data_IF_429701297977
#
_entry.id   IF_429701297977
#
_cell.length_a   1.000
_cell.length_b   1.000
_cell.length_c   1.000
_cell.angle_alpha   90.00
_cell.angle_beta   90.00
_cell.angle_gamma   90.00
#
_symmetry.space_group_name_H-M   'P 1'
#
loop_
_entity.id
_entity.type
_entity.pdbx_description
1 polymer ?
#
# COMPACT_ATOMS: atom_id res chain seq x y z
N UNK A 1 27.78 -4.99 10.39
CA UNK A 1 27.73 -5.63 10.74
C UNK A 1 26.95 -5.57 9.74
N UNK A 2 26.62 -6.83 8.69
CA UNK A 2 25.97 -7.00 7.39
C UNK A 2 25.03 -7.80 7.79
N UNK A 3 23.68 -6.85 8.04
CA UNK A 3 22.46 -7.62 8.37
C UNK A 3 21.78 -8.01 6.70
N UNK A 4 20.94 -9.08 6.95
CA UNK A 4 20.33 -9.70 5.83
C UNK A 4 19.01 -8.58 5.81
N UNK A 5 18.63 -7.83 4.84
CA UNK A 5 17.72 -6.92 4.69
C UNK A 5 16.45 -7.69 3.21
N UNK A 6 16.80 -8.83 3.15
CA UNK A 6 15.91 -10.02 1.86
C UNK A 6 14.48 -10.01 3.02
N UNK A 7 13.53 -9.95 2.50
CA UNK A 7 12.62 -10.23 2.50
C UNK A 7 12.02 -11.25 2.40
N UNK A 8 11.17 -12.39 2.84
CA UNK A 8 10.03 -13.47 2.07
C UNK A 8 8.99 -13.54 2.67
N UNK A 9 7.88 -13.03 1.88
CA UNK A 9 6.86 -13.08 1.74
C UNK A 9 6.18 -14.23 2.63
N UNK A 10 5.33 -14.31 3.95
CA UNK A 10 4.89 -15.45 4.32
C UNK A 10 3.22 -15.17 3.56
N UNK A 11 2.68 -16.21 2.69
CA UNK A 11 1.33 -16.49 2.61
C UNK A 11 0.99 -17.56 3.98
N UNK A 12 0.59 -16.19 5.04
CA UNK A 12 -0.02 -16.92 6.07
C UNK A 12 -1.22 -17.15 5.97
N UNK A 13 -1.89 -18.09 6.56
CA UNK A 13 -3.33 -18.85 5.91
C UNK A 13 -4.46 -17.92 7.18
N UNK A 14 -3.74 -16.37 7.49
CA UNK A 14 -3.80 -15.66 8.18
C UNK A 14 -4.45 -14.36 7.07
N UNK A 15 -4.51 -14.78 6.13
CA UNK A 15 -4.93 -13.80 5.46
C UNK A 15 -6.57 -13.59 5.52
N UNK A 16 -7.59 -14.43 6.51
CA UNK A 16 -9.12 -13.99 6.99
C UNK A 16 -9.14 -13.07 8.13
N UNK A 17 -9.62 -12.04 8.02
CA UNK A 17 -10.38 -11.09 8.59
C UNK A 17 -10.60 -12.00 9.83
N UNK A 18 -9.96 -11.66 10.95
CA UNK A 18 -10.99 -12.63 12.19
C UNK A 18 -12.54 -12.45 12.30
N UNK A 19 -12.87 -13.91 12.42
CA UNK A 19 -14.64 -13.85 12.61
C UNK A 19 -15.10 -12.81 13.99
N UNK A 20 -14.54 -13.52 15.10
CA UNK A 20 -15.04 -12.39 15.78
C UNK A 20 -14.92 -10.93 16.13
N UNK A 21 -13.66 -10.49 15.15
CA UNK A 21 -13.58 -8.87 14.76
C UNK A 21 -15.10 -8.29 14.47
N UNK A 22 -14.65 -9.38 12.84
CA UNK A 22 -15.91 -8.64 11.86
C UNK A 22 -17.39 -9.32 12.65
N UNK A 23 -18.02 -10.25 13.40
CA UNK A 23 -19.10 -10.61 14.28
C UNK A 23 -19.14 -9.40 15.04
N UNK A 24 -18.32 -9.28 16.07
CA UNK A 24 -18.15 -7.67 16.79
C UNK A 24 -18.46 -6.16 16.03
N UNK A 25 -18.23 -6.38 14.82
CA UNK A 25 -18.46 -4.86 14.62
C UNK A 25 -19.44 -4.89 13.63
N UNK A 26 -20.38 -5.87 13.67
CA UNK A 26 -21.56 -6.18 12.91
C UNK A 26 -21.99 -6.03 11.48
N UNK A 27 -21.12 -5.84 10.52
CA UNK A 27 -20.97 -5.65 9.78
C UNK A 27 -21.16 -6.32 8.79
N UNK A 28 -22.23 -5.80 7.01
CA UNK A 28 -22.06 -7.05 6.32
C UNK A 28 -21.15 -6.69 5.56
N UNK A 29 -20.53 -8.02 4.48
CA UNK A 29 -19.96 -7.89 3.34
C UNK A 29 -20.76 -8.16 1.79
N UNK A 30 -20.66 -7.51 1.09
CA UNK A 30 -19.51 -6.48 0.88
C UNK A 30 -19.52 -5.02 1.21
N UNK A 31 -20.54 -4.60 1.44
CA UNK A 31 -20.82 -3.25 1.71
C UNK A 31 -19.97 -2.73 2.94
N UNK A 32 -19.31 -3.25 3.39
CA UNK A 32 -17.99 -2.75 4.12
C UNK A 32 -16.70 -2.06 3.50
N UNK A 33 -16.58 -2.31 2.21
CA UNK A 33 -16.17 -1.91 1.01
C UNK A 33 -16.25 -0.62 0.61
N UNK A 34 -17.75 0.16 0.79
CA UNK A 34 -18.40 0.68 0.29
C UNK A 34 -18.36 2.27 0.90
N UNK A 35 -18.69 2.14 2.24
CA UNK A 35 -19.03 3.14 3.10
C UNK A 35 -17.65 3.22 4.55
N UNK A 36 -17.23 4.83 4.68
CA UNK A 36 -16.23 5.27 5.29
C UNK A 36 -16.69 4.99 6.88
N UNK A 37 -17.92 4.65 7.31
CA UNK A 37 -17.80 3.96 8.73
C UNK A 37 -17.87 3.27 8.84
N UNK A 38 -18.30 2.54 8.37
CA UNK A 38 -18.32 0.50 8.36
C UNK A 38 -16.84 0.45 7.97
N UNK A 39 -16.13 0.65 7.25
CA UNK A 39 -14.43 1.04 7.50
C UNK A 39 -14.17 0.84 8.94
N UNK A 40 -14.30 2.19 9.04
CA UNK A 40 -13.57 2.53 10.38
C UNK A 40 -14.01 1.91 11.67
N UNK A 41 -15.55 1.32 11.20
CA UNK A 41 -15.96 0.25 12.58
C UNK A 41 -15.12 -0.84 12.64
N UNK A 42 -15.15 -1.68 11.07
CA UNK A 42 -14.31 -2.85 11.30
C UNK A 42 -12.64 -2.77 11.74
N UNK A 43 -12.19 -1.23 10.82
CA UNK A 43 -10.69 -1.57 11.30
C UNK A 43 -10.45 -1.12 12.36
N UNK A 44 -11.00 -0.53 13.83
CA UNK A 44 -11.20 -0.69 14.97
C UNK A 44 -11.13 -1.70 15.37
N UNK A 45 -12.19 -2.51 14.86
CA UNK A 45 -12.75 -4.10 16.12
C UNK A 45 -11.84 -5.43 15.64
N UNK A 46 -10.98 -4.67 14.46
CA UNK A 46 -9.67 -6.17 14.09
C UNK A 46 -8.34 -5.23 14.83
N UNK A 47 -8.18 -4.20 14.57
CA UNK A 47 -7.12 -3.10 16.17
C UNK A 47 -7.48 -3.99 17.53
N UNK A 48 -8.71 -3.72 17.90
CA UNK A 48 -9.15 -4.27 19.48
C UNK A 48 -8.97 -5.71 19.28
N UNK A 49 -9.32 -6.43 18.78
CA UNK A 49 -9.24 -7.64 18.84
C UNK A 49 -7.51 -8.25 18.77
N UNK A 50 -6.81 -7.82 17.85
CA UNK A 50 -5.53 -8.35 17.93
C UNK A 50 -4.13 -7.30 18.63
N UNK A 51 -5.15 -6.59 20.02
CA UNK A 51 -4.51 -5.74 20.78
C UNK A 51 -3.41 -4.94 20.33
N UNK A 52 -4.02 -4.74 18.91
CA UNK A 52 -2.95 -4.03 18.23
C UNK A 52 -2.88 -2.33 18.16
N UNK A 53 -1.94 -1.48 18.03
CA UNK A 53 -1.45 0.02 18.04
C UNK A 53 -2.62 0.83 16.54
N UNK A 54 -2.68 0.24 15.60
CA UNK A 54 -3.41 0.68 14.45
C UNK A 54 -4.41 0.24 13.66
N UNK A 55 -5.26 1.32 13.73
CA UNK A 55 -6.43 0.89 12.51
C UNK A 55 -5.93 1.22 10.87
N UNK A 56 -6.22 -0.37 10.33
CA UNK A 56 -5.54 -0.25 9.23
C UNK A 56 -6.95 0.28 7.81
N UNK A 57 -6.77 0.38 6.70
CA UNK A 57 -7.75 1.06 5.95
C UNK A 57 -7.27 1.48 4.58
N UNK A 58 -7.96 0.76 3.35
CA UNK A 58 -8.87 -0.04 3.25
C UNK A 58 -8.21 -1.47 3.20
N UNK A 59 -9.03 -2.54 2.99
CA UNK A 59 -9.13 -3.78 3.83
C UNK A 59 -8.89 -4.99 1.89
N UNK A 60 -8.31 -3.97 1.24
CA UNK A 60 -8.48 -4.28 -0.21
C UNK A 60 -7.48 -3.42 -1.04
N UNK A 61 -6.93 -4.40 -2.46
CA UNK A 61 -5.82 -3.45 -3.24
C UNK A 61 -6.54 -3.22 -4.59
N UNK A 62 -7.64 -2.96 -4.44
CA UNK A 62 -8.63 -2.54 -5.93
C UNK A 62 -8.98 -1.05 -5.66
N UNK A 63 -9.05 -0.74 -5.06
CA UNK A 63 -9.13 1.08 -5.03
C UNK A 63 -9.14 1.93 -5.71
N UNK A 64 -7.52 1.98 -5.97
CA UNK A 64 -7.15 2.63 -7.01
C UNK A 64 -7.57 2.42 -8.40
N UNK A 65 -7.37 1.38 -9.01
CA UNK A 65 -7.76 0.45 -10.39
C UNK A 65 -9.31 0.94 -10.51
N UNK A 66 -9.42 0.51 -9.20
CA UNK A 66 -11.62 1.09 -9.58
C UNK A 66 -11.93 2.27 -10.03
N UNK A 67 -10.66 3.12 -9.10
CA UNK A 67 -10.69 4.89 -9.42
C UNK A 67 -10.75 5.07 -11.16
N UNK A 68 -9.24 4.53 -11.14
CA UNK A 68 -9.21 4.83 -12.66
C UNK A 68 -9.89 3.89 -13.39
N UNK A 69 -10.90 3.36 -13.15
CA UNK A 69 -12.46 2.59 -14.01
C UNK A 69 -12.05 0.96 -14.25
N UNK A 70 -11.62 0.45 -13.59
CA UNK A 70 -11.09 -1.05 -13.19
C UNK A 70 -12.46 -1.51 -13.02
N UNK A 71 -12.94 -2.67 -13.64
CA UNK A 71 -14.15 -3.71 -12.60
C UNK A 71 -13.55 -4.35 -11.84
N UNK A 72 -14.81 -4.14 -10.93
CA UNK A 72 -14.28 -4.74 -9.48
C UNK A 72 -15.50 -5.35 -9.06
N UNK A 73 -14.91 -6.89 -8.38
CA UNK A 73 -15.77 -7.64 -7.90
C UNK A 73 -15.59 -7.86 -6.61
N UNK A 74 -16.63 -7.18 -5.44
CA UNK A 74 -16.23 -7.25 -3.88
C UNK A 74 -16.23 -8.15 -3.21
N UNK A 75 -16.63 -9.29 -3.82
CA UNK A 75 -16.94 -10.61 -3.49
C UNK A 75 -17.58 -10.74 -2.11
N UNK A 76 -17.36 -11.83 -1.18
CA UNK A 76 -18.11 -11.78 0.08
C UNK A 76 -17.01 -11.80 1.46
N UNK A 77 -17.17 -11.89 2.61
CA UNK A 77 -15.90 -11.92 3.76
C UNK A 77 -15.36 -12.94 3.17
N UNK A 78 -14.94 -13.73 2.31
CA UNK A 78 -13.92 -14.66 2.48
C UNK A 78 -12.70 -14.13 0.99
N UNK A 79 -13.83 -14.07 0.24
CA UNK A 79 -13.11 -13.92 -1.41
C UNK A 79 -12.85 -12.44 -1.50
N UNK A 80 -13.16 -11.39 -0.92
CA UNK A 80 -13.47 -9.97 -1.08
C UNK A 80 -12.63 -9.26 -2.10
N UNK A 81 -12.55 -7.92 -2.14
CA UNK A 81 -12.52 -7.66 -3.65
C UNK A 81 -11.73 -7.76 -4.40
N UNK A 82 -11.88 -8.06 -5.66
CA UNK A 82 -11.01 -8.51 -6.78
C UNK A 82 -11.38 -8.27 -8.29
N UNK A 83 -10.29 -8.14 -9.00
CA UNK A 83 -10.80 -7.82 -10.54
C UNK A 83 -11.65 -8.89 -11.00
N UNK A 84 -12.83 -8.21 -11.51
CA UNK A 84 -13.81 -9.02 -12.63
C UNK A 84 -13.21 -8.79 -14.24
N UNK A 85 -12.74 -8.05 -14.73
CA UNK A 85 -12.25 -8.04 -15.22
C UNK A 85 -11.97 -6.80 -15.62
N UNK A 86 -10.40 -7.13 -17.19
CA UNK A 86 -9.57 -6.20 -17.09
C UNK A 86 -10.60 -4.64 -18.32
N UNK A 87 -11.00 -3.72 -17.26
CA UNK A 87 -11.56 -2.73 -18.82
C UNK A 87 -10.52 -2.55 -19.66
N UNK A 88 -9.16 -2.19 -19.95
CA UNK A 88 -8.23 -2.53 -20.97
C UNK A 88 -8.23 -3.57 -21.56
N UNK A 89 -8.12 -3.72 -22.83
CA UNK A 89 -8.38 -4.67 -23.84
C UNK A 89 -7.07 -4.57 -24.80
N UNK A 90 -6.54 -3.21 -24.77
CA UNK A 90 -5.53 -3.02 -25.47
C UNK A 90 -4.92 -1.82 -24.51
N UNK A 91 -3.31 -1.26 -25.37
CA UNK A 91 -3.22 -0.52 -24.55
C UNK A 91 -3.51 1.12 -25.28
N UNK A 92 -4.01 0.79 -26.09
CA UNK A 92 -4.81 2.21 -26.95
C UNK A 92 -6.20 2.25 -26.39
N UNK A 93 -6.43 1.68 -25.33
CA UNK A 93 -7.79 1.68 -24.43
C UNK A 93 -7.70 2.40 -23.58
N UNK A 94 -6.46 3.18 -23.77
CA UNK A 94 -6.28 4.26 -22.10
C UNK A 94 -6.03 5.73 -22.61
N UNK A 95 -6.30 5.69 -24.32
CA UNK A 95 -6.67 7.18 -24.88
C UNK A 95 -8.26 7.57 -24.15
N UNK A 96 -7.75 8.61 -23.26
CA UNK A 96 -9.00 9.20 -22.52
C UNK A 96 -8.98 9.01 -20.99
N UNK A 97 -8.31 8.09 -20.94
CA UNK A 97 -8.05 7.71 -19.56
C UNK A 97 -7.76 9.39 -18.39
N UNK A 98 -8.50 9.07 -17.49
CA UNK A 98 -8.56 10.39 -16.82
C UNK A 98 -7.68 10.31 -15.42
N UNK A 99 -7.08 11.36 -14.82
CA UNK A 99 -6.81 11.62 -13.61
C UNK A 99 -7.79 10.68 -12.29
N UNK A 100 -7.13 10.70 -10.84
CA UNK A 100 -8.12 9.86 -10.27
C UNK A 100 -9.11 10.78 -9.63
N UNK A 101 -10.32 11.10 -9.53
CA UNK A 101 -11.11 11.98 -8.58
C UNK A 101 -11.65 11.28 -7.47
N UNK A 102 -10.63 11.65 -6.57
CA UNK A 102 -10.52 11.12 -5.00
C UNK A 102 -12.05 11.37 -4.18
N UNK A 103 -13.11 12.18 -4.52
CA UNK A 103 -14.24 12.61 -4.49
C UNK A 103 -15.56 11.65 -5.06
N UNK A 104 -15.07 10.66 -4.95
CA UNK A 104 -15.89 9.58 -6.16
C UNK A 104 -15.40 8.13 -5.42
N UNK A 105 -16.33 7.20 -6.28
CA UNK A 105 -16.13 5.68 -5.55
C UNK A 105 -15.61 5.10 -4.51
N UNK A 106 -15.26 3.95 -4.20
CA UNK A 106 -14.40 3.40 -2.86
C UNK A 106 -13.08 4.52 -2.02
N UNK A 107 -12.49 5.21 -3.16
CA UNK A 107 -11.18 5.84 -2.77
C UNK A 107 -11.40 7.25 -1.70
N UNK A 108 -12.89 7.91 -2.42
CA UNK A 108 -13.55 8.94 -1.59
C UNK A 108 -13.94 8.40 -0.08
N UNK A 109 -14.39 7.04 -0.09
CA UNK A 109 -14.72 6.69 1.10
C UNK A 109 -13.60 6.14 2.25
N UNK A 110 -12.62 5.67 1.70
CA UNK A 110 -11.19 5.56 2.12
C UNK A 110 -10.39 6.11 2.72
N UNK A 111 -10.91 7.57 1.86
CA UNK A 111 -10.16 9.01 3.01
C UNK A 111 -10.97 9.69 3.86
N UNK A 112 -12.63 9.34 3.65
CA UNK A 112 -13.00 9.71 4.81
C UNK A 112 -13.12 8.80 6.28
N UNK A 113 -12.97 7.51 5.47
CA UNK A 113 -12.44 6.53 7.12
C UNK A 113 -11.20 6.99 7.72
N UNK A 114 -10.18 7.54 7.04
CA UNK A 114 -9.59 7.98 7.75
C UNK A 114 -9.42 9.12 8.39
N UNK A 115 -10.28 10.29 7.93
CA UNK A 115 -10.94 11.40 9.05
C UNK A 115 -11.96 10.87 9.90
N UNK A 116 -12.82 10.35 10.02
CA UNK A 116 -13.44 9.18 11.30
C UNK A 116 -12.28 8.68 11.95
N UNK A 117 -11.69 8.04 11.67
CA UNK A 117 -10.83 7.18 12.13
C UNK A 117 -10.08 7.92 13.19
N UNK A 118 -9.33 9.15 12.32
CA UNK A 118 -8.89 9.93 13.34
C UNK A 118 -9.08 11.38 14.31
N UNK A 119 -10.53 11.18 14.04
CA UNK A 119 -11.89 12.04 14.98
C UNK A 119 -11.46 11.42 16.40
N UNK A 120 -11.71 9.60 16.14
CA UNK A 120 -12.27 9.25 17.36
C UNK A 120 -10.63 9.12 17.83
N UNK A 121 -9.39 9.40 17.47
CA UNK A 121 -8.15 9.23 18.07
C UNK A 121 -7.59 8.30 17.83
N UNK A 122 -7.55 7.49 17.02
CA UNK A 122 -6.43 6.22 16.23
C UNK A 122 -5.67 6.58 15.76
N UNK A 123 -4.63 6.13 15.70
CA UNK A 123 -3.47 5.67 14.74
C UNK A 123 -3.56 4.81 14.19
N UNK A 124 -3.54 5.50 12.55
CA UNK A 124 -4.37 4.94 11.14
C UNK A 124 -3.42 4.74 10.52
N UNK A 125 -3.09 3.41 9.60
CA UNK A 125 -2.52 3.35 8.35
C UNK A 125 -3.11 3.19 7.12
N UNK A 126 -2.84 4.23 6.00
CA UNK A 126 -3.41 4.09 4.74
C UNK A 126 -3.10 3.33 3.85
N UNK A 127 -3.09 2.10 3.30
CA UNK A 127 -2.84 1.34 2.26
C UNK A 127 -2.82 1.80 0.61
N UNK A 128 -1.96 1.97 0.25
CA UNK A 128 -1.78 2.99 -1.17
C UNK A 128 -1.02 1.41 -2.38
N UNK A 129 -1.56 0.90 -3.00
CA UNK A 129 -0.76 0.52 -4.44
C UNK A 129 0.41 1.81 -5.07
N UNK A 130 1.62 0.91 -5.10
CA UNK A 130 2.41 1.45 -6.79
C UNK A 130 1.82 0.83 -7.70
N UNK A 131 2.80 1.55 -9.14
CA UNK A 131 1.87 1.38 -10.03
C UNK A 131 1.58 0.47 -10.74
N UNK A 132 2.58 -0.87 -10.66
CA UNK A 132 2.32 -2.30 -11.01
C UNK A 132 1.12 -2.84 -10.80
N UNK A 133 1.01 -2.74 -9.64
CA UNK A 133 0.02 -3.78 -9.33
C UNK A 133 -1.68 -2.86 -9.80
N UNK A 134 -1.39 -1.74 -9.37
CA UNK A 134 -2.68 -0.70 -10.19
C UNK A 134 -2.70 -0.82 -11.66
N UNK A 135 -1.70 -1.20 -12.46
CA UNK A 135 -1.85 -1.48 -13.89
C UNK A 135 -2.72 -2.98 -14.05
N UNK A 136 -1.57 -3.82 -12.93
CA UNK A 136 -2.10 -5.67 -13.25
C UNK A 136 -3.65 -5.37 -13.02
N UNK A 137 -4.61 -4.99 -12.63
CA UNK A 137 -5.83 -4.80 -12.66
C UNK A 137 -6.13 -4.19 -13.24
N UNK A 138 -6.31 -3.31 -14.36
CA UNK A 138 -6.50 -2.70 -15.82
C UNK A 138 -6.45 -3.23 -16.52
N UNK A 139 -5.41 -3.68 -17.19
CA UNK A 139 -4.90 -4.55 -18.64
C UNK A 139 -4.14 -5.55 -18.22
N UNK A 140 -4.52 -6.92 -18.96
CA UNK A 140 -4.11 -8.12 -18.80
C UNK A 140 -2.22 -7.94 -18.88
N UNK A 141 -1.35 -8.32 -17.85
CA UNK A 141 0.15 -8.33 -17.90
C UNK A 141 0.26 -8.80 -19.02
N UNK A 142 0.01 -9.65 -19.90
CA UNK A 142 0.30 -10.56 -21.19
C UNK A 142 0.15 -9.33 -22.26
N UNK A 143 -0.64 -8.38 -22.20
CA UNK A 143 -0.79 -7.12 -23.24
C UNK A 143 -0.49 -6.03 -22.88
N UNK A 144 -0.25 -5.87 -21.71
CA UNK A 144 0.87 -4.85 -21.34
C UNK A 144 2.52 -5.34 -21.45
N UNK A 145 2.76 -6.39 -21.23
CA UNK A 145 4.33 -6.32 -21.50
C UNK A 145 4.34 -6.72 -22.96
N UNK A 146 3.62 -6.83 -24.11
CA UNK A 146 3.73 -6.93 -25.28
C UNK A 146 4.16 -5.13 -25.73
N UNK A 147 2.63 -4.23 -24.85
CA UNK A 147 3.38 -2.57 -25.22
C UNK A 147 4.14 -2.23 -24.88
N UNK A 148 4.85 -2.81 -24.02
CA UNK A 148 6.18 -2.14 -23.17
C UNK A 148 7.22 -1.98 -24.06
N UNK A 149 7.45 -3.33 -25.61
CA UNK A 149 7.77 -3.53 -26.54
C UNK A 149 8.00 -2.80 -27.31
N UNK A 150 6.61 -2.42 -28.04
CA UNK A 150 5.74 -1.82 -28.98
C UNK A 150 5.11 -0.15 -29.21
N UNK A 151 4.76 0.27 -28.03
CA UNK A 151 3.85 1.27 -27.70
C UNK A 151 4.39 1.89 -25.97
N UNK A 152 5.61 2.16 -26.74
CA UNK A 152 6.46 3.06 -25.33
C UNK A 152 6.04 4.07 -25.08
N UNK A 153 5.44 4.97 -25.29
CA UNK A 153 4.71 6.68 -25.17
C UNK A 153 3.17 6.26 -24.23
N UNK A 154 2.75 5.53 -25.04
CA UNK A 154 1.00 4.96 -25.00
C UNK A 154 1.23 4.37 -22.78
N UNK A 155 2.64 3.57 -23.13
CA UNK A 155 3.53 2.57 -21.61
C UNK A 155 3.49 4.03 -21.05
N UNK A 156 4.56 4.91 -20.91
CA UNK A 156 5.03 6.12 -20.56
C UNK A 156 3.76 6.85 -20.07
N UNK A 157 2.98 7.36 -20.72
CA UNK A 157 2.12 7.67 -20.05
C UNK A 157 0.87 7.82 -19.30
N UNK A 158 0.65 6.43 -19.56
CA UNK A 158 0.12 5.05 -18.67
C UNK A 158 0.49 5.22 -17.49
N UNK A 159 1.87 5.15 -17.23
CA UNK A 159 2.88 5.25 -16.09
C UNK A 159 2.87 6.25 -15.16
N UNK A 160 2.47 7.45 -16.04
CA UNK A 160 2.63 8.74 -14.99
C UNK A 160 1.17 8.70 -14.49
N UNK A 161 0.13 8.36 -15.31
CA UNK A 161 -1.06 9.04 -14.51
C UNK A 161 -1.04 8.38 -13.48
N UNK A 162 -0.92 7.01 -13.06
CA UNK A 162 -0.59 6.03 -12.12
C UNK A 162 0.07 6.71 -11.00
N UNK A 163 1.72 6.52 -11.29
CA UNK A 163 2.37 7.71 -11.09
C UNK A 163 1.81 8.53 -9.91
N UNK A 164 1.66 9.42 -10.70
CA UNK A 164 0.59 10.84 -10.06
C UNK A 164 -0.74 11.06 -9.68
N UNK A 165 -1.04 9.57 -9.92
CA UNK A 165 -2.28 9.22 -8.99
C UNK A 165 -2.00 8.62 -7.46
N UNK A 166 -1.12 8.01 -7.40
CA UNK A 166 -0.20 7.13 -6.25
C UNK A 166 0.54 8.53 -5.54
N UNK A 167 1.03 9.32 -6.07
CA UNK A 167 1.71 10.40 -5.07
C UNK A 167 0.08 11.36 -4.84
N UNK A 168 -0.83 11.57 -5.51
CA UNK A 168 -2.11 12.98 -5.20
C UNK A 168 -2.69 11.79 -3.74
N UNK A 169 -2.62 10.37 -4.08
CA UNK A 169 -3.88 9.68 -3.03
C UNK A 169 -2.67 9.92 -1.42
N UNK A 170 -1.07 9.82 -1.42
CA UNK A 170 -0.98 9.54 -0.30
C UNK A 170 -1.13 11.17 0.13
N UNK A 171 -0.56 12.48 -0.88
CA UNK A 171 -1.09 13.16 -0.29
C UNK A 171 -2.45 13.84 0.16
N UNK A 172 -3.39 13.42 -0.12
CA UNK A 172 -4.74 13.07 0.24
C UNK A 172 -5.47 12.82 1.63
N UNK A 173 -4.81 11.62 1.79
CA UNK A 173 -4.14 10.73 3.14
C UNK A 173 -3.74 11.26 4.65
N UNK A 174 -2.84 12.40 3.99
CA UNK A 174 -1.50 12.73 5.07
C UNK A 174 -2.42 14.70 5.00
N UNK A 175 -3.23 15.10 4.30
CA UNK A 175 -4.00 16.03 4.54
C UNK A 175 -5.15 15.60 5.84
N UNK A 176 -5.56 13.98 5.53
CA UNK A 176 -6.41 14.52 6.64
C UNK A 176 -6.09 13.58 7.66
N UNK A 177 -4.67 13.73 8.14
CA UNK A 177 -4.14 13.16 9.26
C UNK A 177 -3.46 11.89 9.47
N UNK A 178 -3.74 11.04 8.53
CA UNK A 178 -3.08 9.53 8.37
C UNK A 178 -2.05 9.39 8.90
N UNK A 179 -1.23 8.59 10.09
CA UNK A 179 0.40 8.33 10.22
C UNK A 179 1.04 7.82 9.34
N UNK A 180 0.30 6.64 8.88
CA UNK A 180 1.52 6.13 8.43
C UNK A 180 0.62 5.75 6.72
N UNK A 181 1.32 5.70 6.04
CA UNK A 181 1.22 5.18 4.41
C UNK A 181 1.84 3.82 3.97
N UNK A 182 1.08 2.30 3.96
CA UNK A 182 1.61 1.30 3.88
C UNK A 182 1.30 1.62 2.36
N UNK A 183 2.81 1.25 1.91
CA UNK A 183 2.77 1.75 0.20
C UNK A 183 3.44 -0.10 -0.09
N UNK A 184 3.01 -0.41 -1.72
CA UNK A 184 3.64 -1.82 -1.36
C UNK A 184 3.15 -1.74 -3.20
N UNK A 185 4.06 -2.05 -4.08
CA UNK A 185 3.88 -2.84 -5.53
C UNK A 185 4.46 -4.19 -5.87
N UNK A 186 3.24 -4.70 -5.21
CA UNK A 186 3.55 -6.61 -5.14
C UNK A 186 3.95 -7.16 -6.47
N UNK A 187 3.25 -6.33 -7.75
CA UNK A 187 3.00 -6.78 -9.10
C UNK A 187 4.19 -6.66 -10.02
N UNK A 188 5.08 -5.46 -8.95
CA UNK A 188 5.87 -4.22 -10.37
C UNK A 188 7.33 -5.03 -9.67
N UNK A 189 7.51 -6.62 -8.71
CA UNK A 189 9.00 -6.48 -8.22
C UNK A 189 10.27 -7.08 -9.11
N UNK A 190 11.27 -6.47 -8.31
CA UNK A 190 12.13 -7.17 -9.21
C UNK A 190 12.31 -9.02 -10.00
N UNK A 191 11.93 -9.57 -8.70
CA UNK A 191 11.84 -11.27 -9.31
C UNK A 191 10.55 -11.64 -10.61
N UNK A 192 9.83 -10.42 -10.42
CA UNK A 192 8.34 -10.48 -11.20
C UNK A 192 9.43 -10.07 -12.90
N UNK A 193 9.59 -8.69 -12.63
CA UNK A 193 9.62 -8.01 -14.21
C UNK A 193 11.06 -8.15 -14.91
N UNK A 194 12.22 -9.13 -13.79
CA UNK A 194 13.62 -9.12 -13.96
C UNK A 194 14.39 -8.12 -14.07
N UNK A 195 15.15 -7.93 -13.88
CA UNK A 195 16.71 -7.08 -13.69
C UNK A 195 16.02 -5.67 -14.72
N UNK A 196 15.76 -5.77 -15.84
CA UNK A 196 15.91 -5.06 -16.61
C UNK A 196 14.48 -3.98 -16.95
N UNK A 197 13.83 -4.85 -16.79
CA UNK A 197 12.40 -4.36 -17.10
C UNK A 197 11.60 -3.54 -15.72
N UNK A 198 12.39 -3.93 -14.43
CA UNK A 198 12.56 -3.34 -13.02
C UNK A 198 13.00 -2.41 -13.00
N UNK A 199 14.68 -2.07 -13.88
CA UNK A 199 14.97 -0.97 -13.86
C UNK A 199 14.20 0.12 -14.28
N UNK A 200 13.82 -0.15 -16.27
CA UNK A 200 13.62 0.52 -16.73
C UNK A 200 11.65 1.16 -16.52
N UNK A 201 11.34 0.51 -15.87
CA UNK A 201 9.61 0.50 -15.47
C UNK A 201 9.29 0.39 -13.60
N UNK A 202 9.33 -0.80 -13.45
CA UNK A 202 9.03 -1.42 -11.76
C UNK A 202 9.30 -0.25 -10.47
N UNK A 203 10.96 -0.51 -10.37
CA UNK A 203 11.93 -0.10 -9.40
C UNK A 203 11.71 1.69 -9.86
N UNK A 204 11.80 2.25 -11.27
CA UNK A 204 12.11 3.46 -11.49
C UNK A 204 10.55 4.35 -11.27
N UNK A 205 9.69 3.61 -11.34
CA UNK A 205 8.01 4.75 -11.41
C UNK A 205 7.89 4.72 -9.54
N UNK A 206 8.24 3.13 -8.98
CA UNK A 206 7.95 3.10 -7.31
C UNK A 206 8.76 3.94 -6.45
N UNK A 207 9.94 4.18 -7.18
CA UNK A 207 10.71 5.31 -6.25
C UNK A 207 10.69 6.29 -6.69
N UNK A 208 10.12 7.23 -8.07
CA UNK A 208 9.35 8.02 -8.17
C UNK A 208 8.53 9.03 -7.67
N UNK A 209 7.44 7.47 -7.12
CA UNK A 209 6.67 8.15 -6.27
C UNK A 209 6.95 8.16 -4.87
N UNK A 210 8.07 7.43 -4.51
CA UNK A 210 8.70 7.91 -2.87
C UNK A 210 9.36 8.68 -3.03
N UNK A 211 9.94 9.29 -4.12
CA UNK A 211 10.83 10.64 -3.93
C UNK A 211 9.73 11.97 -3.92
N UNK A 212 8.68 12.14 -4.75
CA UNK A 212 7.93 12.59 -4.41
C UNK A 212 7.13 13.05 -3.39
N UNK A 213 6.81 11.79 -2.85
CA UNK A 213 5.64 11.89 -1.84
C UNK A 213 6.41 12.39 -0.78
N UNK A 214 7.56 11.62 -0.49
CA UNK A 214 8.36 12.02 0.78
C UNK A 214 8.46 13.71 1.11
N UNK A 215 8.44 14.50 -0.27
CA UNK A 215 8.24 15.91 0.22
C UNK A 215 6.55 16.51 0.68
N UNK A 216 5.74 15.61 1.04
CA UNK A 216 4.25 16.09 1.18
C UNK A 216 4.03 15.25 2.65
N UNK A 217 4.95 14.62 3.57
CA UNK A 217 4.51 13.71 4.38
C UNK A 217 4.41 14.61 6.12
N UNK A 218 4.53 15.91 5.94
CA UNK A 218 4.68 16.24 7.27
C UNK A 218 5.33 15.45 8.67
N UNK A 219 4.16 15.20 9.36
CA UNK A 219 4.15 14.46 10.51
C UNK A 219 4.26 13.14 10.02
N UNK A 220 3.62 12.47 8.77
CA UNK A 220 3.17 10.86 8.76
C UNK A 220 4.50 10.35 8.25
N UNK A 221 4.53 8.99 7.84
CA UNK A 221 6.19 8.14 7.57
C UNK A 221 4.99 7.22 6.49
N UNK A 222 6.28 6.53 6.00
CA UNK A 222 5.55 5.89 4.68
C UNK A 222 6.55 4.37 5.20
N UNK A 223 5.57 3.48 5.24
CA UNK A 223 5.68 2.19 5.59
C UNK A 223 5.99 1.28 3.99
N UNK A 224 7.08 0.97 3.73
CA UNK A 224 7.16 0.24 2.29
C UNK A 224 7.44 -1.30 2.49
N UNK A 225 6.31 -2.11 1.93
CA UNK A 225 6.14 -3.22 2.00
C UNK A 225 7.48 -3.56 2.01
N UNK A 226 7.75 -5.07 2.89
CA UNK A 226 9.15 -5.52 2.73
C UNK A 226 9.60 -6.48 1.17
N UNK A 227 8.57 -6.81 0.50
CA UNK A 227 8.85 -7.32 -1.16
C UNK A 227 9.52 -6.45 -2.16
N UNK A 228 8.63 -5.17 -1.55
CA UNK A 228 8.87 -3.70 -2.88
C UNK A 228 9.86 -3.51 -2.28
N UNK A 229 10.26 -3.01 -0.82
CA UNK A 229 11.89 -2.43 -0.60
C UNK A 229 12.52 -3.41 -1.05
N UNK A 230 12.70 -4.65 -0.34
CA UNK A 230 13.76 -5.61 -0.45
C UNK A 230 14.06 -5.56 -2.41
N UNK A 231 12.86 -5.47 -2.92
CA UNK A 231 13.48 -5.14 -4.74
C UNK A 231 13.94 -3.89 -4.78
N UNK A 232 14.13 -2.77 -4.13
CA UNK A 232 14.43 -1.80 -4.54
C UNK A 232 15.91 -1.54 -4.16
N UNK A 233 16.07 -2.38 -3.32
CA UNK A 233 17.59 -2.05 -2.76
C UNK A 233 18.31 -2.97 -3.11
N UNK A 234 17.79 -4.38 -3.61
CA UNK A 234 18.58 -5.57 -4.58
C UNK A 234 18.97 -4.73 -5.97
N UNK A 235 18.19 -3.95 -6.51
CA UNK A 235 18.42 -2.99 -7.82
C UNK A 235 18.91 -1.89 -7.80
N UNK A 236 19.79 -1.41 -6.58
CA UNK A 236 20.29 -0.29 -6.04
C UNK A 236 19.67 0.96 -6.05
N UNK A 237 18.19 1.03 -6.17
CA UNK A 237 17.48 2.35 -6.03
C UNK A 237 17.61 3.05 -4.43
N UNK A 238 17.77 2.38 -3.45
CA UNK A 238 17.92 2.91 -2.32
C UNK A 238 18.65 2.33 -1.41
N UNK A 239 19.26 3.27 -0.34
CA UNK A 239 20.07 2.39 0.86
C UNK A 239 19.11 2.39 2.07
N UNK A 240 19.79 1.53 2.52
CA UNK A 240 18.92 0.77 4.07
C UNK A 240 19.74 1.16 5.21
N UNK A 241 19.13 1.95 6.04
CA UNK A 241 20.08 2.21 7.43
C UNK A 241 19.41 1.18 8.79
N UNK A 242 20.05 0.63 9.71
CA UNK A 242 19.40 -0.06 10.70
C UNK A 242 18.95 1.25 11.72
N UNK A 243 17.91 1.04 12.23
CA UNK A 243 17.58 2.11 13.36
C UNK A 243 17.48 1.36 14.73
N UNK A 244 18.24 1.15 15.91
CA UNK A 244 18.15 0.69 17.46
C UNK A 244 16.68 1.01 17.84
N UNK A 245 15.60 0.29 18.54
CA UNK A 245 14.56 0.03 19.01
C UNK A 245 14.58 -0.52 20.49
N UNK A 246 13.33 -0.19 21.30
CA UNK A 246 13.74 -1.05 22.77
C UNK A 246 13.50 -2.32 22.46
N UNK A 247 14.47 -2.82 23.09
CA UNK A 247 14.04 -4.64 22.91
C UNK A 247 13.05 -5.24 23.66
N UNK A 248 12.33 -6.86 23.30
CA UNK A 248 11.26 -7.31 23.68
C UNK A 248 10.35 -7.02 23.14
N UNK A 249 10.13 -6.06 22.67
CA UNK A 249 8.73 -5.34 21.63
C UNK A 249 8.60 -6.12 20.53
N UNK A 250 7.19 -5.34 20.07
CA UNK A 250 6.49 -6.31 19.01
C UNK A 250 7.06 -4.75 17.50
N UNK A 251 6.89 -5.76 16.44
CA UNK A 251 6.90 -4.76 15.45
C UNK A 251 6.43 -3.44 15.19
N UNK A 252 5.21 -3.47 15.91
CA UNK A 252 4.04 -2.39 15.66
C UNK A 252 4.38 -1.52 16.96
N UNK A 253 4.67 -2.16 18.04
CA UNK A 253 5.30 -0.88 19.28
C UNK A 253 6.50 -0.25 18.66
N UNK A 254 7.61 -0.91 17.70
CA UNK A 254 8.24 -0.41 17.27
C UNK A 254 8.46 0.87 16.51
N UNK A 255 7.15 0.74 15.47
CA UNK A 255 6.51 1.34 14.49
C UNK A 255 6.30 2.82 15.30
N UNK A 256 5.10 2.55 16.49
CA UNK A 256 4.67 3.45 17.23
C UNK A 256 6.12 4.47 17.69
N UNK A 257 7.20 3.74 18.52
CA UNK A 257 8.24 4.13 18.77
C UNK A 257 8.42 5.25 17.84
N UNK A 258 9.13 5.25 17.03
CA UNK A 258 9.90 5.78 15.67
C UNK A 258 8.70 7.01 15.75
N UNK A 259 7.56 6.73 15.10
CA UNK A 259 6.50 7.84 14.98
C UNK A 259 6.57 8.67 16.25
N UNK A 260 6.76 8.44 17.37
CA UNK A 260 6.76 9.00 18.52
C UNK A 260 8.30 10.15 18.79
N UNK A 261 8.94 9.41 18.44
CA UNK A 261 10.38 9.84 19.37
C UNK A 261 11.33 9.86 18.29
N UNK A 262 11.19 9.51 16.92
CA UNK A 262 12.23 9.74 15.73
C UNK A 262 11.56 10.45 14.59
N UNK A 263 11.23 11.62 14.65
CA UNK A 263 10.32 12.63 13.73
C UNK A 263 10.97 12.77 12.44
N UNK A 264 12.16 12.37 12.05
CA UNK A 264 13.43 12.74 11.33
C UNK A 264 13.08 11.52 10.65
N UNK A 265 12.75 10.42 10.64
CA UNK A 265 12.63 9.30 10.29
C UNK A 265 11.48 9.59 9.10
N UNK A 266 11.63 9.44 7.43
CA UNK A 266 9.98 9.09 6.66
C UNK A 266 9.88 8.41 5.78
N UNK A 267 10.71 7.29 5.55
CA UNK A 267 10.56 6.25 5.17
C UNK A 267 11.00 4.94 6.10
N UNK A 268 10.09 3.94 6.67
CA UNK A 268 11.14 2.42 6.70
C UNK A 268 10.34 1.11 5.70
N UNK A 269 10.97 0.15 5.83
CA UNK A 269 10.75 -0.60 5.33
C UNK A 269 11.59 -2.60 5.61
N UNK A 270 11.71 -3.02 4.71
CA UNK A 270 12.23 -4.29 5.14
C UNK A 270 10.97 -5.14 5.75
N UNK A 271 9.91 -4.93 6.31
CA UNK A 271 9.31 -5.47 6.91
C UNK A 271 8.09 -5.84 6.35
N UNK A 272 7.47 -6.31 7.44
CA UNK A 272 5.30 -6.42 7.35
C UNK A 272 4.80 -5.95 7.76
N UNK A 273 3.92 -4.96 7.92
CA UNK A 273 2.79 -4.62 8.95
C UNK A 273 1.72 -5.85 9.30
N UNK A 274 1.46 -6.80 8.52
CA UNK A 274 1.10 -7.96 9.13
C UNK A 274 1.86 -8.75 9.97
N UNK A 275 2.84 -8.21 10.54
CA UNK A 275 4.26 -8.57 11.78
C UNK A 275 4.15 -7.83 12.52
N UNK A 276 2.61 -6.24 12.48
CA UNK A 276 2.93 -5.82 14.23
C UNK A 276 2.97 -6.21 15.42
N UNK A 277 1.80 -7.48 15.45
CA UNK A 277 1.99 -8.08 16.53
C UNK A 277 2.73 -9.04 17.29
N UNK A 278 3.67 -9.37 16.42
CA UNK A 278 4.57 -10.01 16.10
C UNK A 278 6.33 -9.66 17.08
N UNK A 279 6.37 -10.11 17.97
CA UNK A 279 8.02 -9.73 18.70
C UNK A 279 8.91 -9.60 17.59
N UNK A 280 9.57 -8.86 17.85
CA UNK A 280 10.91 -8.34 16.90
C UNK A 280 12.03 -9.19 17.37
N UNK A 281 12.54 -10.08 16.43
CA UNK A 281 13.49 -11.25 16.63
C UNK A 281 14.77 -10.63 16.76
N UNK A 282 15.52 -9.22 16.05
CA UNK A 282 16.22 -8.13 16.39
C UNK A 282 15.24 -7.22 16.55
N UNK A 283 16.09 -6.00 18.08
CA UNK A 283 16.02 -5.10 17.84
C UNK A 283 15.46 -3.62 17.22
N UNK A 284 15.81 -4.11 15.84
CA UNK A 284 16.58 -2.88 14.95
C UNK A 284 14.95 -3.07 14.19
N UNK A 285 14.91 -1.76 12.91
CA UNK A 285 13.79 -1.45 12.10
C UNK A 285 14.79 -0.68 11.00
N UNK A 286 14.31 -0.46 10.09
CA UNK A 286 15.11 -0.06 8.54
C UNK A 286 14.71 1.36 8.31
N UNK A 287 15.53 2.18 8.69
CA UNK A 287 15.26 3.46 7.52
C UNK A 287 15.31 3.66 6.39
N UNK A 288 15.24 3.95 5.16
CA UNK A 288 14.87 3.49 3.85
C UNK A 288 15.81 4.87 3.48
N UNK A 289 17.09 5.38 2.65
CA UNK A 289 17.27 6.75 2.17
C UNK A 289 17.00 6.26 0.81
N UNK A 290 16.31 7.21 -0.07
CA UNK A 290 15.86 7.26 -1.22
C UNK A 290 17.46 7.94 -2.11
#
# INVERSE_FOLDING_TARGET
>A
MDYDVNFKCVLDTGEEMPKEAVERAGIKFPDVHKNAKDMAVLSKSIREYNEDFFSIVPFCMTVEAEALGGEINLGDEKAGPRVSNYTFKSIEDIEGLKEIDFKTKRIGEVLKSVEILKKEGETVIMDVQGPFTIISSLIDPRIFYKAVRKNKDEVERLMKIVQEGSVEFIKEGVKRGVDIISFGDSAGTLDILGPKMYKELGGKYTYNVLKEAKNYLGDSIIHLCGITSSSLDRAGFIKSNPIEVPEGITYGQALNYIIKENKDVKILGHNCLRKTIKPLKKPIVWEIKL
#
